data_IF_385648762303
#
_entry.id   IF_385648762303
#
_cell.length_a   1.000
_cell.length_b   1.000
_cell.length_c   1.000
_cell.angle_alpha   90.00
_cell.angle_beta   90.00
_cell.angle_gamma   90.00
#
_symmetry.space_group_name_H-M   'P 1'
#
loop_
_entity.id
_entity.type
_entity.pdbx_description
1 polymer ?
#
# COMPACT_ATOMS: atom_id res chain seq x y z
N UNK A 1 14.34 -20.60 -19.92
CA UNK A 1 14.63 -21.93 -20.73
C UNK A 1 14.48 -22.75 -20.10
N UNK A 2 14.18 -23.73 -19.33
CA UNK A 2 13.97 -24.73 -17.96
C UNK A 2 13.44 -25.55 -18.65
N UNK A 3 12.45 -26.01 -19.66
CA UNK A 3 11.59 -27.17 -19.61
C UNK A 3 11.96 -28.68 -20.37
N UNK A 4 13.09 -28.39 -21.06
CA UNK A 4 13.48 -29.10 -21.70
C UNK A 4 14.23 -30.55 -21.28
N UNK A 5 14.10 -30.98 -20.32
CA UNK A 5 14.41 -32.20 -19.54
C UNK A 5 13.86 -32.91 -18.39
N UNK A 6 12.50 -32.65 -18.10
CA UNK A 6 12.08 -33.00 -16.56
C UNK A 6 11.47 -34.36 -17.22
N UNK A 7 11.62 -35.05 -16.74
CA UNK A 7 11.09 -37.31 -17.27
C UNK A 7 9.78 -36.69 -16.30
N UNK A 8 8.84 -36.96 -17.22
CA UNK A 8 7.38 -36.96 -17.39
C UNK A 8 6.68 -35.55 -17.17
N UNK A 9 7.23 -34.53 -17.59
CA UNK A 9 6.34 -33.03 -17.28
C UNK A 9 5.17 -32.99 -18.26
N UNK A 10 3.67 -32.76 -17.18
CA UNK A 10 3.12 -32.59 -18.06
C UNK A 10 2.15 -33.98 -18.49
N UNK A 11 2.89 -35.05 -17.75
CA UNK A 11 2.30 -36.39 -17.19
C UNK A 11 1.58 -36.56 -16.24
N UNK A 12 0.20 -37.46 -16.39
CA UNK A 12 -0.32 -37.79 -15.22
C UNK A 12 -0.03 -39.07 -14.98
N UNK A 13 -0.33 -39.52 -13.39
CA UNK A 13 -0.67 -40.83 -13.49
C UNK A 13 -1.62 -41.08 -12.48
N UNK A 14 -2.33 -42.24 -12.44
CA UNK A 14 -3.37 -42.50 -12.05
C UNK A 14 -3.29 -42.76 -10.39
N UNK A 15 -3.60 -42.06 -9.22
CA UNK A 15 -3.71 -42.98 -7.91
C UNK A 15 -5.05 -43.36 -7.20
N UNK A 16 -5.08 -44.66 -7.07
CA UNK A 16 -6.31 -45.09 -6.44
C UNK A 16 -6.22 -44.97 -4.77
N UNK A 17 -6.94 -44.54 -4.44
CA UNK A 17 -6.97 -44.26 -2.75
C UNK A 17 -8.45 -45.14 -2.57
N UNK A 18 -8.69 -45.28 -1.09
CA UNK A 18 -10.10 -45.64 -0.58
C UNK A 18 -10.57 -44.61 0.49
N UNK A 19 -11.80 -44.09 0.21
CA UNK A 19 -12.46 -43.11 1.11
C UNK A 19 -13.54 -43.70 1.68
N UNK A 20 -13.77 -44.33 3.63
CA UNK A 20 -14.53 -45.25 3.78
C UNK A 20 -15.35 -46.18 2.87
N UNK A 21 -14.63 -47.25 2.33
CA UNK A 21 -14.58 -48.32 1.83
C UNK A 21 -15.16 -48.06 0.29
N UNK A 22 -15.05 -46.54 -0.13
CA UNK A 22 -15.48 -46.50 -1.37
C UNK A 22 -13.62 -46.28 -2.09
N UNK A 23 -13.79 -46.89 -3.50
CA UNK A 23 -12.48 -46.92 -4.29
C UNK A 23 -12.71 -45.47 -4.86
N UNK A 24 -11.45 -44.79 -4.78
CA UNK A 24 -11.87 -43.49 -5.46
C UNK A 24 -10.29 -43.63 -6.74
N UNK A 25 -10.03 -42.88 -7.50
CA UNK A 25 -9.20 -42.11 -8.22
C UNK A 25 -9.05 -40.87 -8.31
N UNK A 26 -7.38 -40.49 -8.62
CA UNK A 26 -7.49 -39.13 -8.56
C UNK A 26 -5.52 -39.52 -9.87
N UNK A 27 -6.04 -38.65 -10.93
CA UNK A 27 -4.91 -37.80 -11.49
C UNK A 27 -3.76 -37.11 -10.72
N UNK A 28 -2.32 -37.98 -10.63
CA UNK A 28 -1.19 -36.89 -9.59
C UNK A 28 -0.48 -36.79 -11.11
N UNK A 29 0.34 -35.36 -10.91
CA UNK A 29 2.14 -35.37 -11.64
C UNK A 29 2.70 -36.86 -11.25
N UNK A 30 2.62 -37.07 -12.66
CA UNK A 30 3.72 -38.09 -12.73
C UNK A 30 5.52 -37.78 -12.36
N UNK A 31 5.41 -36.90 -12.95
CA UNK A 31 6.86 -36.19 -12.16
C UNK A 31 6.95 -35.25 -11.19
N UNK A 32 7.75 -35.38 -10.44
CA UNK A 32 8.10 -33.76 -9.22
C UNK A 32 8.64 -32.55 -10.09
N UNK A 33 7.26 -31.96 -10.11
CA UNK A 33 7.61 -30.37 -10.06
C UNK A 33 7.90 -29.48 -10.24
N UNK A 34 8.88 -29.62 -9.16
CA UNK A 34 9.99 -29.18 -8.50
C UNK A 34 11.73 -29.42 -9.23
N UNK A 35 11.25 -30.41 -9.53
CA UNK A 35 12.99 -31.46 -9.71
C UNK A 35 13.60 -30.62 -10.19
N UNK A 36 14.01 -29.80 -11.47
CA UNK A 36 14.81 -29.15 -11.85
C UNK A 36 15.23 -28.30 -11.04
N UNK A 37 14.25 -26.98 -10.24
CA UNK A 37 14.79 -26.78 -9.03
C UNK A 37 15.55 -26.80 -8.17
N UNK A 38 14.82 -28.41 -7.57
CA UNK A 38 16.01 -29.00 -6.55
C UNK A 38 17.23 -29.09 -7.08
N UNK A 39 17.47 -30.14 -8.38
CA UNK A 39 18.72 -30.23 -8.84
C UNK A 39 19.51 -28.60 -9.06
N UNK A 40 18.75 -27.65 -10.04
CA UNK A 40 19.49 -26.46 -9.41
C UNK A 40 20.58 -25.83 -8.26
N UNK A 41 19.79 -26.29 -6.70
CA UNK A 41 19.45 -25.47 -5.76
C UNK A 41 20.54 -26.62 -4.89
N UNK A 42 20.57 -27.91 -5.38
CA UNK A 42 21.07 -28.95 -4.34
C UNK A 42 22.97 -28.43 -5.55
N UNK A 43 23.01 -28.61 -6.79
CA UNK A 43 24.52 -28.35 -7.16
C UNK A 43 24.40 -26.95 -7.74
N UNK A 44 24.00 -26.40 -6.68
CA UNK A 44 24.65 -24.72 -6.73
C UNK A 44 24.67 -24.09 -7.77
N UNK A 45 23.77 -24.78 -9.21
CA UNK A 45 22.98 -23.70 -10.23
C UNK A 45 22.20 -23.24 -10.69
N UNK A 46 21.44 -22.44 -9.38
CA UNK A 46 20.45 -22.23 -9.54
C UNK A 46 20.53 -20.18 -10.33
N UNK A 47 20.27 -20.08 -11.29
CA UNK A 47 20.20 -18.82 -11.95
C UNK A 47 19.81 -17.54 -11.04
N UNK A 48 20.35 -16.52 -11.12
CA UNK A 48 20.53 -15.58 -10.41
C UNK A 48 19.11 -15.06 -10.68
N UNK A 49 18.21 -15.31 -11.47
CA UNK A 49 17.38 -14.70 -11.06
C UNK A 49 15.89 -16.18 -11.49
N UNK A 50 15.16 -16.69 -11.18
CA UNK A 50 14.37 -17.77 -11.18
C UNK A 50 13.02 -17.68 -11.07
N UNK A 51 11.75 -17.40 -12.37
CA UNK A 51 10.65 -17.67 -12.08
C UNK A 51 10.25 -19.01 -11.55
N UNK A 52 9.35 -18.91 -10.53
CA UNK A 52 8.75 -20.59 -10.03
C UNK A 52 7.12 -20.02 -10.69
N UNK A 53 6.51 -21.20 -11.09
CA UNK A 53 5.02 -20.76 -11.27
C UNK A 53 4.33 -21.90 -11.16
N UNK A 54 3.57 -21.79 -10.37
CA UNK A 54 2.85 -22.83 -9.78
C UNK A 54 2.21 -23.76 -10.96
N UNK A 55 2.21 -25.20 -10.86
CA UNK A 55 0.78 -25.74 -12.00
C UNK A 55 -0.79 -25.22 -11.33
N UNK A 56 -1.33 -25.21 -12.13
CA UNK A 56 -2.77 -24.65 -11.94
C UNK A 56 -3.02 -24.78 -10.16
N UNK A 57 -3.54 -26.88 -10.59
CA UNK A 57 -3.81 -27.37 -8.89
C UNK A 57 -2.72 -26.71 -8.10
N UNK A 58 -1.56 -26.59 -7.78
CA UNK A 58 -0.93 -26.21 -7.10
C UNK A 58 -0.73 -24.39 -6.69
N UNK A 59 -1.64 -23.84 -7.25
CA UNK A 59 -1.77 -21.92 -7.65
C UNK A 59 -2.13 -21.23 -6.43
N UNK A 60 -3.12 -21.87 -5.71
CA UNK A 60 -3.70 -21.36 -4.51
C UNK A 60 -5.39 -20.30 -5.09
N UNK A 61 -5.04 -20.46 -6.70
CA UNK A 61 -6.09 -20.33 -7.14
C UNK A 61 -7.94 -20.42 -6.63
N UNK A 62 -8.98 -20.02 -6.41
CA UNK A 62 -10.09 -20.73 -6.03
C UNK A 62 -10.37 -22.12 -6.31
N UNK A 63 -10.65 -21.91 -7.28
CA UNK A 63 -10.79 -23.80 -8.09
C UNK A 63 -9.77 -24.85 -7.52
N UNK A 64 -9.00 -24.07 -6.91
CA UNK A 64 -7.53 -25.21 -6.48
C UNK A 64 -6.77 -24.67 -5.50
N UNK A 65 -7.65 -23.99 -4.19
CA UNK A 65 -6.86 -23.78 -2.98
C UNK A 65 -6.26 -24.42 -2.03
N UNK A 66 -6.20 -25.77 -2.62
CA UNK A 66 -5.94 -27.32 -0.99
C UNK A 66 -4.33 -27.07 -1.47
N UNK A 67 -3.29 -26.43 -2.59
CA UNK A 67 -2.20 -27.30 -2.52
C UNK A 67 -0.73 -25.67 -2.59
N UNK A 68 -1.16 -25.03 -2.91
CA UNK A 68 -0.06 -24.03 -3.33
C UNK A 68 0.56 -23.49 -2.07
N UNK A 69 -0.19 -23.56 -0.54
CA UNK A 69 0.50 -23.33 0.50
C UNK A 69 1.68 -24.58 0.58
N UNK A 70 1.48 -25.93 -0.27
CA UNK A 70 2.11 -26.52 0.14
C UNK A 70 3.37 -26.12 -0.77
N UNK A 71 2.95 -26.00 -2.00
CA UNK A 71 4.09 -25.70 -3.11
C UNK A 71 5.32 -24.85 -2.72
N UNK A 72 4.66 -23.72 -2.00
CA UNK A 72 5.30 -22.41 -1.20
C UNK A 72 6.32 -23.39 -0.24
N UNK A 73 5.66 -23.79 0.88
CA UNK A 73 6.34 -24.65 2.02
C UNK A 73 7.59 -25.50 1.09
N UNK A 74 6.71 -26.43 -0.02
CA UNK A 74 8.45 -27.26 -0.63
C UNK A 74 9.87 -25.89 -0.91
N UNK A 75 9.08 -24.93 -2.14
CA UNK A 75 10.10 -24.07 -2.59
C UNK A 75 11.20 -23.73 -1.32
N UNK A 76 10.54 -23.12 -0.08
CA UNK A 76 10.85 -22.55 1.21
C UNK A 76 12.21 -23.71 1.28
N UNK A 77 11.54 -24.92 1.63
CA UNK A 77 12.39 -26.32 2.21
C UNK A 77 13.32 -26.20 1.02
N UNK A 78 13.19 -26.77 -0.06
CA UNK A 78 14.38 -26.52 -1.21
C UNK A 78 15.56 -25.53 -1.14
N UNK A 79 14.79 -24.28 -0.52
CA UNK A 79 15.89 -23.39 -0.79
C UNK A 79 16.55 -23.27 0.93
N UNK A 80 15.96 -23.33 1.77
CA UNK A 80 16.17 -23.27 3.16
C UNK A 80 17.46 -24.71 3.99
N UNK A 81 17.29 -25.85 2.80
CA UNK A 81 18.04 -27.00 2.97
C UNK A 81 19.77 -27.09 2.67
N UNK A 82 19.41 -25.83 1.99
CA UNK A 82 21.05 -25.53 1.31
C UNK A 82 21.65 -23.86 1.87
N UNK A 83 21.89 -24.14 2.94
CA UNK A 83 22.45 -23.05 3.96
C UNK A 83 23.05 -21.79 3.00
N UNK A 84 23.70 -22.25 1.94
CA UNK A 84 24.61 -20.92 1.44
C UNK A 84 24.16 -20.69 0.19
N UNK A 85 22.74 -21.12 -0.31
CA UNK A 85 22.40 -20.80 -1.14
C UNK A 85 21.33 -19.95 -0.70
N UNK A 86 20.61 -20.22 0.63
CA UNK A 86 19.83 -19.13 1.23
C UNK A 86 20.09 -18.11 1.46
N UNK A 87 21.46 -17.94 2.45
CA UNK A 87 22.13 -16.91 3.05
C UNK A 87 22.18 -15.75 1.57
N UNK A 88 21.62 -16.27 0.59
CA UNK A 88 22.08 -15.17 -1.08
C UNK A 88 21.03 -14.92 -1.35
N UNK A 89 20.01 -15.62 -0.88
CA UNK A 89 18.83 -15.57 -1.69
C UNK A 89 17.57 -14.62 -0.84
N UNK A 90 16.86 -13.71 -2.30
CA UNK A 90 15.60 -12.92 -1.95
C UNK A 90 14.53 -14.11 -2.48
N UNK A 91 13.63 -14.57 -1.61
CA UNK A 91 12.52 -15.42 -2.19
C UNK A 91 11.21 -13.92 -1.76
N UNK A 92 10.62 -13.94 -3.24
CA UNK A 92 9.35 -13.05 -3.47
C UNK A 92 8.15 -13.71 -3.31
N UNK A 93 7.10 -13.65 -3.02
CA UNK A 93 5.81 -14.75 -3.03
C UNK A 93 5.10 -13.37 -3.70
N UNK A 94 4.17 -13.72 -5.09
CA UNK A 94 3.17 -12.66 -5.47
C UNK A 94 2.13 -13.26 -6.05
N UNK A 95 0.88 -12.62 -6.14
CA UNK A 95 -0.16 -13.33 -6.60
C UNK A 95 -0.37 -12.18 -8.02
N UNK A 96 -0.77 -13.37 -8.71
CA UNK A 96 -1.27 -12.16 -10.24
C UNK A 96 -2.08 -11.68 -9.94
N UNK A 97 -3.20 -11.86 -9.41
CA UNK A 97 -4.51 -10.69 -9.29
C UNK A 97 -5.48 -11.19 -7.82
N UNK A 98 -7.11 -10.68 -7.48
CA UNK A 98 -7.51 -11.02 -6.51
C UNK A 98 -8.84 -11.75 -6.42
N UNK A 99 -8.74 -12.44 -7.36
CA UNK A 99 -9.98 -12.87 -8.52
C UNK A 99 -11.63 -12.34 -8.21
N UNK A 100 -11.30 -10.84 -8.06
CA UNK A 100 -12.54 -10.26 -8.01
C UNK A 100 -13.33 -9.96 -6.61
N UNK A 101 -12.60 -10.89 -5.25
CA UNK A 101 -12.77 -10.22 -4.15
C UNK A 101 -12.77 -9.09 -3.63
N UNK A 102 -13.98 -8.87 -2.83
CA UNK A 102 -13.98 -7.26 -1.89
C UNK A 102 -12.30 -6.93 -1.15
N UNK A 103 -11.84 -5.74 -1.88
CA UNK A 103 -10.54 -4.69 -1.35
C UNK A 103 -10.87 -3.62 -0.78
N UNK A 104 -10.58 -3.28 0.38
CA UNK A 104 -11.42 -2.03 1.24
C UNK A 104 -10.39 -0.83 0.48
N UNK A 105 -9.53 -0.81 0.07
CA UNK A 105 -8.35 0.04 -0.39
C UNK A 105 -8.94 0.75 -2.02
N UNK A 106 -9.44 1.55 -2.18
CA UNK A 106 -9.36 1.96 -3.68
C UNK A 106 -8.24 2.02 -4.22
N UNK A 107 -8.09 1.10 -5.52
CA UNK A 107 -6.68 1.25 -6.04
C UNK A 107 -6.37 2.88 -6.75
N UNK A 108 -4.80 3.07 -6.49
CA UNK A 108 -4.62 4.08 -7.38
C UNK A 108 -4.19 4.12 -8.76
N UNK A 109 -4.87 4.98 -9.41
CA UNK A 109 -4.75 4.88 -11.12
C UNK A 109 -4.41 5.69 -11.81
N UNK A 110 -3.76 5.98 -12.83
CA UNK A 110 -3.68 7.01 -13.69
C UNK A 110 -5.11 7.94 -14.25
N UNK A 111 -4.54 8.83 -14.43
CA UNK A 111 -5.31 9.73 -14.73
C UNK A 111 -5.56 9.46 -16.25
N UNK A 112 -6.88 9.99 -16.93
CA UNK A 112 -7.24 9.77 -18.21
C UNK A 112 -6.33 10.92 -19.20
N UNK A 113 -5.54 10.14 -20.14
CA UNK A 113 -4.61 11.34 -21.38
C UNK A 113 -5.12 12.55 -21.64
N UNK A 114 -6.13 12.01 -21.82
CA UNK A 114 -7.26 13.11 -22.95
C UNK A 114 -8.43 13.97 -22.08
N UNK A 115 -8.83 13.25 -20.74
CA UNK A 115 -9.82 13.65 -19.68
C UNK A 115 -9.66 14.41 -19.07
N UNK A 116 -9.30 15.82 -18.88
CA UNK A 116 -8.49 16.26 -17.35
C UNK A 116 -9.53 16.41 -16.23
N UNK A 117 -10.68 16.35 -16.61
CA UNK A 117 -11.77 15.97 -15.27
C UNK A 117 -11.47 15.15 -14.75
N UNK A 118 -10.46 13.84 -14.77
CA UNK A 118 -10.21 12.83 -14.61
C UNK A 118 -8.81 12.59 -13.80
N UNK A 119 -8.67 13.65 -13.47
CA UNK A 119 -7.24 14.37 -12.46
C UNK A 119 -5.94 14.84 -13.01
N UNK A 120 -5.08 14.79 -12.34
CA UNK A 120 -3.83 15.43 -13.55
C UNK A 120 -2.18 14.68 -12.87
N UNK A 121 -1.70 14.71 -13.65
CA UNK A 121 0.06 14.62 -12.94
C UNK A 121 1.09 15.18 -13.67
N UNK A 122 2.52 15.23 -12.63
CA UNK A 122 3.45 15.96 -12.38
C UNK A 122 3.96 16.26 -14.25
N UNK A 123 4.07 17.47 -14.57
CA UNK A 123 4.98 17.56 -15.97
C UNK A 123 5.84 16.67 -16.24
N UNK A 124 5.40 16.24 -17.92
CA UNK A 124 6.27 14.74 -17.82
C UNK A 124 5.87 13.60 -17.97
N UNK A 125 4.94 13.23 -17.10
CA UNK A 125 4.42 11.87 -17.00
C UNK A 125 3.53 11.54 -18.34
N UNK A 126 3.35 10.92 -19.06
CA UNK A 126 2.60 10.47 -19.66
C UNK A 126 1.87 8.85 -19.41
N UNK A 127 0.54 9.11 -18.91
CA UNK A 127 -0.52 8.28 -18.82
C UNK A 127 -1.01 7.50 -20.37
N UNK A 128 -0.63 7.97 -21.34
CA UNK A 128 -1.58 7.17 -22.44
C UNK A 128 -1.15 5.45 -22.65
N UNK A 129 -0.18 4.93 -21.87
CA UNK A 129 0.30 3.36 -21.74
C UNK A 129 -0.04 2.56 -20.84
N UNK A 130 -0.64 3.42 -19.71
CA UNK A 130 -1.57 3.01 -18.74
C UNK A 130 -3.17 3.05 -18.55
N UNK A 131 -3.54 3.21 -20.16
CA UNK A 131 -4.76 3.54 -20.44
C UNK A 131 -5.10 2.51 -21.75
N UNK A 132 -6.59 1.01 -21.46
CA UNK A 132 -6.56 0.74 -22.76
C UNK A 132 -7.82 0.65 -23.19
N UNK A 133 -8.57 0.73 -24.13
CA UNK A 133 -9.87 0.35 -24.48
C UNK A 133 -9.72 -0.91 -24.83
N UNK A 134 -11.07 -1.53 -24.09
CA UNK A 134 -11.29 -2.75 -23.93
C UNK A 134 -12.81 -3.22 -24.12
N UNK A 135 -13.74 -3.22 -24.44
CA UNK A 135 -15.21 -3.93 -25.02
C UNK A 135 -15.39 -2.46 -25.68
N UNK A 136 -14.89 -1.57 -25.45
CA UNK A 136 -15.69 -0.37 -26.60
C UNK A 136 -15.57 0.78 -25.22
N UNK A 137 -14.88 0.36 -24.48
CA UNK A 137 -14.89 1.03 -22.92
C UNK A 137 -13.32 1.62 -22.50
N UNK A 138 -12.22 2.73 -22.20
CA UNK A 138 -11.58 3.46 -21.55
C UNK A 138 -11.37 3.18 -20.75
N UNK A 139 -10.63 1.90 -19.95
CA UNK A 139 -9.93 1.81 -18.73
C UNK A 139 -8.76 1.82 -18.55
N UNK A 140 -8.39 2.18 -17.19
CA UNK A 140 -6.72 2.30 -16.51
C UNK A 140 -6.36 0.71 -16.58
N UNK A 141 -5.45 0.45 -16.78
CA UNK A 141 -4.95 -0.80 -16.75
C UNK A 141 -4.44 -1.54 -15.63
N UNK A 142 -4.25 -0.19 -14.48
CA UNK A 142 -3.70 -0.29 -13.01
C UNK A 142 -3.31 0.66 -12.47
N UNK A 143 -3.23 0.87 -11.15
CA UNK A 143 -2.89 -0.18 -10.27
C UNK A 143 -4.32 -1.00 -10.16
N UNK A 144 -4.48 -2.22 -9.92
CA UNK A 144 -6.02 -2.90 -9.60
C UNK A 144 -5.66 -3.09 -8.25
N UNK A 145 -6.92 -4.30 -7.65
CA UNK A 145 -6.79 -4.09 -5.89
C UNK A 145 -5.61 -5.08 -5.60
N UNK A 146 -5.47 -4.85 -4.15
CA UNK A 146 -4.07 -4.65 -3.70
C UNK A 146 -4.25 -6.54 -4.04
N UNK A 147 -2.71 -7.38 -4.26
CA UNK A 147 -2.70 -8.76 -4.21
C UNK A 147 -1.79 -8.78 -2.93
N UNK A 148 -1.83 -10.02 -1.94
CA UNK A 148 -0.50 -10.19 -1.35
C UNK A 148 1.07 -10.09 -1.93
N UNK A 149 1.60 -9.62 -1.20
CA UNK A 149 3.55 -9.67 -1.66
C UNK A 149 4.52 -9.83 -0.56
N UNK A 150 4.73 -10.85 -0.46
CA UNK A 150 5.94 -11.59 0.54
C UNK A 150 7.43 -11.36 0.48
N UNK A 151 8.05 -10.94 0.61
CA UNK A 151 9.77 -10.92 0.58
C UNK A 151 9.70 -11.92 1.81
N UNK A 152 10.63 -13.22 1.52
CA UNK A 152 11.07 -13.64 2.15
C UNK A 152 12.79 -14.37 2.00
N UNK A 153 13.53 -13.55 2.98
CA UNK A 153 14.91 -13.20 2.86
C UNK A 153 16.02 -12.98 4.24
N UNK A 154 17.25 -13.69 4.26
CA UNK A 154 17.86 -13.00 5.25
C UNK A 154 17.97 -11.40 5.52
N UNK A 155 17.92 -11.03 4.03
CA UNK A 155 17.95 -9.49 4.44
C UNK A 155 16.47 -8.66 4.82
N UNK A 156 15.48 -9.32 5.08
CA UNK A 156 14.06 -9.36 5.64
C UNK A 156 13.99 -9.60 7.15
N UNK A 157 14.67 -10.10 7.54
CA UNK A 157 14.60 -11.05 9.08
C UNK A 157 13.86 -10.13 10.22
N UNK A 158 13.08 -10.68 10.62
CA UNK A 158 12.01 -10.60 11.80
C UNK A 158 10.86 -9.95 11.73
N UNK A 159 10.44 -9.90 10.31
CA UNK A 159 9.14 -9.57 9.78
C UNK A 159 8.62 -8.13 9.68
N UNK A 160 8.12 -7.32 8.76
CA UNK A 160 7.66 -5.98 8.74
C UNK A 160 6.66 -5.74 7.81
N UNK A 161 5.83 -4.86 7.87
CA UNK A 161 4.82 -5.05 7.30
C UNK A 161 5.71 -3.15 6.58
N UNK A 162 5.96 -3.32 5.02
CA UNK A 162 6.00 -2.00 3.91
C UNK A 162 5.06 -1.82 3.28
N UNK A 163 4.93 -0.34 3.34
CA UNK A 163 3.25 0.52 2.92
C UNK A 163 3.89 1.49 1.75
N UNK A 164 4.67 1.17 1.07
CA UNK A 164 5.03 1.98 0.01
C UNK A 164 4.20 1.38 -1.04
N UNK A 165 3.76 1.95 -1.92
CA UNK A 165 3.09 1.50 -2.96
C UNK A 165 3.88 0.82 -3.54
N UNK A 166 3.85 -0.24 -4.13
CA UNK A 166 3.97 -1.26 -5.45
C UNK A 166 3.00 -1.90 -6.29
N UNK A 167 3.99 -2.36 -7.05
CA UNK A 167 3.13 -3.40 -8.02
C UNK A 167 3.62 -4.33 -8.69
N UNK A 168 3.50 -5.10 -9.61
CA UNK A 168 4.16 -6.12 -10.27
C UNK A 168 5.20 -6.14 -10.77
N UNK A 169 5.68 -4.45 -11.49
CA UNK A 169 6.90 -4.22 -12.11
C UNK A 169 7.40 -3.79 -11.08
N UNK A 170 7.57 -3.68 -9.45
CA UNK A 170 8.09 -3.38 -8.60
C UNK A 170 9.24 -4.60 -8.80
N UNK A 171 8.82 -5.95 -8.89
CA UNK A 171 9.78 -6.74 -8.71
C UNK A 171 10.84 -6.46 -9.81
N UNK A 172 10.62 -6.38 -10.92
CA UNK A 172 11.54 -6.15 -12.05
C UNK A 172 12.19 -4.92 -11.82
N UNK A 173 11.57 -3.73 -11.04
CA UNK A 173 12.42 -2.56 -10.91
C UNK A 173 13.30 -3.27 -9.43
N UNK A 174 13.10 -4.28 -8.86
CA UNK A 174 14.58 -4.73 -8.31
C UNK A 174 15.39 -5.24 -8.43
N UNK A 175 15.16 -5.86 -9.98
CA UNK A 175 16.32 -6.39 -10.51
C UNK A 175 17.03 -5.78 -11.25
N UNK A 176 16.46 -4.44 -11.85
CA UNK A 176 17.48 -3.46 -12.22
C UNK A 176 18.10 -2.90 -11.50
N UNK A 177 17.55 -2.34 -10.12
CA UNK A 177 18.48 -1.97 -9.01
C UNK A 177 19.63 -2.81 -8.23
N UNK A 178 18.90 -3.93 -8.45
CA UNK A 178 20.30 -5.16 -8.13
C UNK A 178 21.34 -5.38 -9.43
N UNK A 179 21.12 -5.06 -10.61
CA UNK A 179 21.61 -5.41 -11.66
C UNK A 179 22.65 -3.89 -11.87
N UNK A 180 22.15 -2.89 -11.55
CA UNK A 180 22.66 -1.76 -11.93
C UNK A 180 23.78 -1.73 -10.58
N UNK A 181 23.64 -2.04 -9.18
CA UNK A 181 24.73 -2.05 -7.82
C UNK A 181 25.47 -2.81 -8.66
N UNK A 182 25.71 -3.67 -9.58
CA UNK A 182 26.65 -4.32 -10.13
C UNK A 182 26.98 -4.50 -11.16
N UNK A 183 27.15 -2.55 -12.09
CA UNK A 183 26.82 -2.29 -12.76
C UNK A 183 26.95 -2.63 -14.26
N UNK A 184 25.68 -2.99 -14.07
CA UNK A 184 24.83 -3.79 -15.18
C UNK A 184 23.53 -2.30 -15.33
N UNK A 185 23.42 -1.80 -16.54
CA UNK A 185 22.14 -1.21 -16.68
C UNK A 185 22.12 -1.63 -17.72
N UNK A 186 20.53 -2.52 -17.23
CA UNK A 186 19.23 -2.89 -18.00
C UNK A 186 17.74 -2.67 -17.41
N UNK A 187 17.68 -1.60 -17.91
CA UNK A 187 16.48 -0.91 -17.70
C UNK A 187 15.02 -1.66 -18.52
N UNK A 188 14.05 -2.20 -17.81
CA UNK A 188 12.88 -2.55 -18.71
C UNK A 188 12.16 -1.49 -19.12
N UNK A 189 12.12 -1.03 -20.94
CA UNK A 189 11.62 0.23 -21.18
C UNK A 189 10.17 -0.11 -21.08
N UNK A 190 9.20 -0.92 -21.13
CA UNK A 190 7.61 -1.23 -21.17
C UNK A 190 7.49 -0.46 -19.45
N UNK A 191 7.99 -0.48 -18.54
CA UNK A 191 7.51 0.20 -17.15
C UNK A 191 7.53 1.98 -17.88
N UNK A 192 5.76 2.41 -17.37
CA UNK A 192 5.24 3.77 -17.73
C UNK A 192 6.24 4.57 -17.04
N UNK A 193 6.30 5.64 -17.32
CA UNK A 193 6.76 7.26 -16.63
C UNK A 193 5.96 7.02 -15.20
N UNK A 194 4.42 7.06 -15.40
CA UNK A 194 4.24 6.77 -14.31
C UNK A 194 3.76 5.94 -13.09
N UNK A 195 4.06 4.34 -13.46
CA UNK A 195 4.64 3.86 -12.58
C UNK A 195 5.71 3.47 -12.13
N UNK A 196 6.67 3.95 -12.83
CA UNK A 196 7.84 4.76 -12.48
C UNK A 196 8.03 5.57 -11.02
N UNK A 197 6.93 6.82 -11.42
CA UNK A 197 6.89 7.57 -10.29
C UNK A 197 6.33 7.31 -9.04
N UNK A 198 4.99 6.45 -8.87
CA UNK A 198 4.36 6.21 -8.17
C UNK A 198 4.88 4.72 -7.27
N UNK A 199 5.37 3.48 -7.97
CA UNK A 199 5.78 2.79 -7.58
C UNK A 199 7.02 2.19 -7.01
N UNK A 200 7.15 1.74 -5.69
CA UNK A 200 8.39 1.64 -5.82
C UNK A 200 9.64 0.36 -6.25
N UNK A 201 10.82 0.25 -6.04
CA UNK A 201 11.37 -1.15 -6.42
C UNK A 201 11.63 -2.15 -5.25
N UNK A 202 10.58 -2.25 -4.75
CA UNK A 202 10.78 -3.08 -3.27
C UNK A 202 12.12 -3.15 -2.33
N UNK A 203 13.00 -2.24 -3.03
CA UNK A 203 14.51 -1.81 -2.18
C UNK A 203 14.40 -1.72 -0.43
N UNK A 204 12.98 -1.13 -0.41
CA UNK A 204 12.68 -0.42 1.08
C UNK A 204 12.01 -1.91 1.67
N UNK A 205 12.03 -2.48 1.44
CA UNK A 205 11.70 -3.98 2.10
C UNK A 205 12.76 -4.63 3.09
N UNK A 206 14.14 -4.43 2.39
CA UNK A 206 15.66 -4.50 3.07
C UNK A 206 16.26 -4.37 4.17
N UNK A 207 17.19 -4.73 4.92
CA UNK A 207 17.31 -3.71 6.19
C UNK A 207 18.68 -4.91 5.91
N UNK A 208 20.07 -3.89 6.57
CA UNK A 208 21.28 -4.47 7.21
C UNK A 208 21.09 -5.05 8.51
N UNK A 209 21.34 -6.34 8.38
CA UNK A 209 21.60 -6.45 10.10
C UNK A 209 22.61 -6.45 11.18
N UNK A 210 22.36 -5.65 11.73
CA UNK A 210 23.54 -5.56 12.36
C UNK A 210 23.94 -6.06 13.82
N UNK A 211 23.21 -7.17 13.92
CA UNK A 211 23.67 -8.14 14.95
C UNK A 211 22.35 -8.30 15.94
N UNK A 212 21.34 -7.29 15.59
CA UNK A 212 20.32 -7.38 16.62
C UNK A 212 19.67 -8.64 17.23
N UNK A 213 19.33 -8.72 17.95
CA UNK A 213 18.66 -9.68 18.82
C UNK A 213 16.79 -9.48 18.19
N UNK A 214 16.37 -10.64 17.12
CA UNK A 214 15.37 -10.77 16.56
C UNK A 214 14.49 -11.96 17.55
N UNK A 215 13.16 -11.61 17.75
CA UNK A 215 12.28 -12.26 17.76
C UNK A 215 11.52 -13.16 17.04
N UNK A 216 11.67 -13.98 16.89
CA UNK A 216 10.94 -15.24 16.13
C UNK A 216 9.41 -15.26 16.12
N UNK A 217 8.52 -15.25 15.33
CA UNK A 217 6.98 -15.86 15.27
C UNK A 217 7.25 -17.38 16.11
N UNK A 218 6.36 -17.56 16.81
CA UNK A 218 5.76 -18.69 16.97
C UNK A 218 5.70 -19.73 15.94
N UNK A 219 6.42 -20.40 15.66
CA UNK A 219 5.88 -21.85 14.62
C UNK A 219 4.00 -21.62 14.97
N UNK A 220 3.41 -22.22 13.17
CA UNK A 220 2.32 -22.21 13.48
C UNK A 220 1.88 -23.77 13.75
N UNK A 221 0.70 -24.32 14.41
CA UNK A 221 0.71 -25.84 14.56
C UNK A 221 0.21 -26.23 13.25
N UNK A 222 1.10 -27.58 12.41
CA UNK A 222 0.13 -27.65 11.29
C UNK A 222 -0.73 -28.09 10.98
N UNK A 223 -1.77 -29.07 11.93
CA UNK A 223 -2.46 -29.89 12.13
C UNK A 223 -4.03 -28.62 11.83
N UNK A 224 -3.95 -27.73 13.27
CA UNK A 224 -4.70 -26.96 13.57
C UNK A 224 -5.00 -25.91 12.07
N UNK A 225 -4.17 -25.54 11.63
CA UNK A 225 -3.98 -24.69 10.18
C UNK A 225 -4.13 -25.55 9.31
N UNK A 226 -4.22 -26.63 8.55
CA UNK A 226 -4.68 -27.35 7.44
C UNK A 226 -6.32 -27.88 8.07
N UNK A 227 -6.20 -28.29 9.24
CA UNK A 227 -7.76 -28.42 9.63
C UNK A 227 -8.59 -26.93 9.35
N UNK A 228 -8.53 -26.16 8.99
CA UNK A 228 -8.26 -24.60 9.05
C UNK A 228 -8.99 -24.37 7.88
N UNK A 229 -7.74 -24.49 7.44
CA UNK A 229 -8.04 -24.03 5.85
C UNK A 229 -8.91 -25.48 4.78
N UNK A 230 -9.00 -26.42 5.78
CA UNK A 230 -9.90 -27.41 4.77
C UNK A 230 -11.17 -27.19 5.37
N UNK A 231 -11.99 -26.77 6.47
CA UNK A 231 -12.84 -26.22 6.60
C UNK A 231 -13.91 -25.17 6.33
N UNK A 232 -12.45 -24.38 5.42
CA UNK A 232 -13.26 -23.30 4.58
C UNK A 232 -13.87 -23.75 3.75
N UNK A 233 -13.83 -24.78 2.76
CA UNK A 233 -14.17 -25.33 1.37
C UNK A 233 -15.92 -25.53 2.51
N UNK A 234 -16.10 -26.16 3.08
CA UNK A 234 -17.43 -26.37 3.88
C UNK A 234 -18.60 -25.10 4.09
N UNK A 235 -17.66 -24.09 3.71
CA UNK A 235 -18.30 -22.83 4.27
C UNK A 235 -18.96 -22.68 3.40
N UNK A 236 -20.40 -21.66 3.64
CA UNK A 236 -21.50 -21.39 2.09
C UNK A 236 -20.78 -20.23 1.98
N UNK A 237 -20.82 -20.53 0.48
CA UNK A 237 -20.78 -19.20 -0.68
C UNK A 237 -21.05 -18.17 0.18
N UNK A 238 -20.18 -16.69 0.34
CA UNK A 238 -21.23 -15.22 0.50
C UNK A 238 -22.20 -15.23 0.26
N UNK A 239 -23.50 -15.44 0.72
CA UNK A 239 -24.68 -14.31 0.00
C UNK A 239 -24.84 -13.06 0.12
N UNK A 240 -25.12 -12.73 -0.90
CA UNK A 240 -24.80 -10.81 -1.23
C UNK A 240 -25.35 -10.24 0.25
N UNK A 241 -24.40 -9.75 0.21
CA UNK A 241 -24.78 -8.51 1.71
C UNK A 241 -25.53 -7.60 1.30
N UNK A 242 -26.59 -6.95 2.50
CA UNK A 242 -27.35 -6.20 2.48
C UNK A 242 -26.61 -4.67 2.57
N UNK A 243 -27.10 -3.63 1.88
CA UNK A 243 -26.35 -2.41 2.67
C UNK A 243 -26.79 -2.75 3.86
N UNK A 244 -26.01 -1.93 4.74
CA UNK A 244 -26.06 -1.76 6.32
C UNK A 244 -26.96 -0.49 6.37
N UNK A 245 -27.74 -0.50 6.95
CA UNK A 245 -28.25 0.63 7.88
C UNK A 245 -27.66 1.64 8.62
N UNK A 246 -27.75 3.32 8.69
CA UNK A 246 -26.70 3.93 9.81
C UNK A 246 -26.77 3.70 11.02
N UNK A 247 -27.71 3.12 11.53
CA UNK A 247 -27.91 2.61 13.34
C UNK A 247 -26.80 1.41 12.72
N UNK A 248 -27.07 0.22 12.15
CA UNK A 248 -26.22 -0.87 11.80
C UNK A 248 -24.66 -0.51 11.42
N UNK A 249 -24.27 0.59 10.98
CA UNK A 249 -22.48 0.94 10.93
C UNK A 249 -22.37 1.81 11.45
N UNK A 250 -22.98 2.24 12.58
CA UNK A 250 -22.66 2.58 14.02
C UNK A 250 -22.29 1.73 15.26
N UNK A 251 -23.19 -0.09 15.14
CA UNK A 251 -23.05 -0.87 15.81
C UNK A 251 -21.98 -1.76 15.58
N UNK A 252 -21.09 -1.80 13.86
CA UNK A 252 -20.45 -2.80 13.39
C UNK A 252 -18.97 -1.89 13.85
N UNK A 253 -18.50 -3.12 14.81
CA UNK A 253 -16.88 -2.89 15.08
C UNK A 253 -16.18 -3.85 14.52
N UNK A 254 -15.37 -3.27 13.28
CA UNK A 254 -14.60 -3.78 11.99
C UNK A 254 -13.63 -4.09 13.03
N UNK A 255 -13.01 -3.44 14.06
CA UNK A 255 -11.77 -3.42 14.92
C UNK A 255 -12.14 -4.93 15.46
N UNK A 256 -12.80 -5.43 15.68
CA UNK A 256 -13.18 -6.88 16.43
C UNK A 256 -12.39 -7.78 15.94
N UNK A 257 -12.49 -7.94 14.31
CA UNK A 257 -12.33 -8.82 13.06
C UNK A 257 -10.88 -8.34 12.99
N UNK A 258 -10.12 -7.59 13.29
CA UNK A 258 -9.00 -7.46 13.01
C UNK A 258 -7.68 -8.47 13.87
N UNK A 259 -6.80 -8.64 13.67
CA UNK A 259 -5.72 -9.25 14.89
C UNK A 259 -5.08 -8.03 15.58
N UNK A 260 -5.19 -8.51 16.97
CA UNK A 260 -4.49 -7.53 18.02
C UNK A 260 -3.37 -7.41 17.47
N UNK A 261 -3.00 -5.55 17.66
CA UNK A 261 -2.02 -5.21 18.33
C UNK A 261 -1.38 -4.49 16.90
N UNK A 262 0.54 -4.54 17.03
CA UNK A 262 1.01 -4.05 15.97
C UNK A 262 2.17 -4.78 15.54
N UNK A 263 2.66 -4.49 14.02
CA UNK A 263 4.01 -5.13 13.62
C UNK A 263 4.71 -4.10 13.17
N UNK A 264 6.32 -4.36 13.04
CA UNK A 264 7.15 -3.50 12.65
C UNK A 264 7.24 -2.99 11.22
N UNK A 265 7.25 -1.39 11.05
CA UNK A 265 6.79 -1.13 9.80
C UNK A 265 7.98 -0.24 9.05
N UNK A 266 8.70 -0.56 8.33
CA UNK A 266 9.79 -0.01 7.29
C UNK A 266 9.67 1.80 7.02
N UNK A 267 10.63 2.21 7.55
CA UNK A 267 10.60 3.34 6.94
C UNK A 267 10.27 3.90 5.55
N UNK A 268 9.34 4.73 5.37
CA UNK A 268 9.28 5.14 3.81
C UNK A 268 9.62 6.02 3.84
N UNK A 269 9.85 6.42 1.61
CA UNK A 269 10.56 7.58 1.12
C UNK A 269 9.33 8.91 0.86
N UNK A 270 8.53 9.25 1.64
CA UNK A 270 7.54 10.16 1.42
C UNK A 270 7.61 11.10 2.40
N UNK A 271 7.82 11.97 1.77
CA UNK A 271 7.65 13.69 2.59
C UNK A 271 6.06 14.17 1.53
N UNK A 272 4.47 13.75 1.98
CA UNK A 272 3.64 13.96 1.21
C UNK A 272 2.80 14.97 2.07
N UNK A 273 2.30 16.43 0.92
CA UNK A 273 1.62 17.46 1.29
C UNK A 273 0.72 18.00 0.45
N UNK A 274 -0.74 17.58 1.21
CA UNK A 274 -2.02 18.11 0.61
C UNK A 274 -2.49 19.53 1.24
N UNK A 275 -2.74 20.48 1.12
CA UNK A 275 -3.07 21.93 1.63
C UNK A 275 -4.46 21.92 0.74
N UNK A 276 -5.21 22.87 1.46
CA UNK A 276 -6.70 22.93 0.72
C UNK A 276 -7.05 24.91 1.04
N UNK A 277 -7.21 25.36 -0.08
CA UNK A 277 -7.48 26.68 0.48
C UNK A 277 -8.58 27.18 -0.47
N UNK A 278 -9.75 27.76 0.26
CA UNK A 278 -11.39 28.45 -0.01
C UNK A 278 -10.35 29.39 -1.27
N UNK A 279 -10.63 29.67 -2.45
CA UNK A 279 -10.38 30.92 -3.09
C UNK A 279 -11.69 31.34 -3.68
N UNK A 280 -12.78 32.20 -3.23
CA UNK A 280 -13.80 32.75 -4.08
C UNK A 280 -14.48 31.24 -3.92
N UNK A 281 -15.29 30.91 -5.05
CA UNK A 281 -15.93 29.61 -5.49
C UNK A 281 -14.95 28.45 -5.86
N UNK A 282 -13.84 28.14 -5.68
CA UNK A 282 -13.59 26.97 -5.62
C UNK A 282 -12.63 26.68 -4.63
N UNK A 283 -11.73 25.29 -3.93
CA UNK A 283 -10.95 25.19 -2.92
C UNK A 283 -10.15 24.77 -4.10
N UNK A 284 -8.90 25.56 -4.22
CA UNK A 284 -7.88 25.16 -4.67
C UNK A 284 -6.76 23.99 -3.64
N UNK A 285 -6.78 22.87 -4.10
CA UNK A 285 -5.95 22.15 -3.45
C UNK A 285 -3.81 22.24 -4.37
N UNK A 286 -3.34 22.09 -3.18
CA UNK A 286 -1.91 21.70 -3.64
C UNK A 286 -1.28 20.74 -3.16
N UNK A 287 -1.19 19.86 -4.17
CA UNK A 287 -0.22 18.75 -3.94
C UNK A 287 1.33 18.60 -3.93
N UNK A 288 2.21 17.99 -3.34
CA UNK A 288 3.48 17.83 -2.99
C UNK A 288 3.96 16.69 -2.67
N UNK A 289 5.19 15.80 -3.30
CA UNK A 289 6.08 14.93 -2.81
C UNK A 289 6.88 15.76 -2.31
N UNK A 290 7.85 15.60 -1.85
CA UNK A 290 8.58 16.55 -0.98
C UNK A 290 10.03 16.14 -0.89
N UNK A 291 11.03 16.38 -1.21
CA UNK A 291 12.96 15.87 -1.36
C UNK A 291 13.84 16.16 -0.04
N UNK A 292 12.96 17.07 1.08
CA UNK A 292 13.73 17.99 1.68
C UNK A 292 14.37 16.64 2.62
N UNK A 293 13.12 15.61 3.05
CA UNK A 293 13.65 14.81 4.33
C UNK A 293 15.10 13.77 3.30
N UNK A 294 14.22 13.22 2.25
CA UNK A 294 15.05 11.83 1.99
C UNK A 294 15.74 12.54 0.56
N UNK A 295 15.96 13.92 0.10
CA UNK A 295 16.71 13.77 -0.66
C UNK A 295 16.87 13.15 -2.45
N UNK A 296 17.01 12.43 -2.92
CA UNK A 296 17.56 11.43 -4.00
C UNK A 296 16.67 10.32 -3.89
N UNK A 297 16.28 9.32 -1.98
CA UNK A 297 15.82 8.47 -1.89
C UNK A 297 13.93 8.92 -2.09
N UNK A 298 13.88 10.27 -2.31
CA UNK A 298 12.56 11.03 -2.14
C UNK A 298 11.48 10.08 -3.41
N UNK A 299 10.41 9.19 -2.71
CA UNK A 299 9.63 8.29 -3.89
C UNK A 299 8.65 9.65 -3.81
N UNK A 300 7.70 9.91 -5.26
CA UNK A 300 6.61 10.34 -6.07
C UNK A 300 5.50 9.42 -5.41
N UNK A 301 4.30 10.26 -5.25
CA UNK A 301 2.71 9.94 -4.74
C UNK A 301 1.89 9.16 -5.52
N UNK A 302 1.16 8.49 -5.99
CA UNK A 302 -0.69 8.61 -6.34
C UNK A 302 -0.82 9.19 -5.01
N UNK A 303 -2.34 9.93 -5.53
CA UNK A 303 -3.24 10.46 -4.61
C UNK A 303 -4.41 10.08 -5.70
N UNK A 304 -5.73 10.20 -4.57
CA UNK A 304 -7.31 9.59 -5.22
C UNK A 304 -7.86 10.73 -4.46
N UNK A 305 -8.57 11.59 -5.02
CA UNK A 305 -9.40 12.82 -4.41
C UNK A 305 -10.77 12.34 -5.13
N UNK A 306 -11.60 12.39 -4.24
CA UNK A 306 -12.86 12.20 -4.04
C UNK A 306 -13.95 13.35 -3.62
N UNK A 307 -14.46 14.31 -4.66
CA UNK A 307 -15.86 15.21 -3.85
C UNK A 307 -17.02 14.92 -3.45
N UNK A 308 -17.37 15.05 -2.57
CA UNK A 308 -18.90 14.83 -2.28
C UNK A 308 -19.69 15.61 -2.50
N UNK A 309 -20.82 15.60 -3.14
CA UNK A 309 -21.85 16.56 -3.00
C UNK A 309 -22.88 15.75 -3.67
N UNK A 310 -23.78 16.39 -5.10
CA UNK A 310 -25.38 15.97 -5.51
C UNK A 310 -24.94 14.45 -6.42
N UNK A 311 -23.55 14.66 -6.42
CA UNK A 311 -22.74 13.57 -7.23
C UNK A 311 -21.59 13.20 -6.93
N UNK A 312 -20.88 12.28 -6.69
CA UNK A 312 -19.71 11.95 -5.98
C UNK A 312 -18.57 11.96 -7.25
N UNK A 313 -17.93 12.80 -7.31
CA UNK A 313 -16.47 12.82 -8.16
C UNK A 313 -15.35 12.13 -7.76
N UNK A 314 -14.53 11.64 -8.51
CA UNK A 314 -13.00 10.88 -8.38
C UNK A 314 -12.19 11.94 -9.79
N UNK A 315 -10.93 12.07 -8.83
CA UNK A 315 -10.15 12.49 -9.44
C UNK A 315 -8.70 11.63 -9.12
N UNK A 316 -8.03 11.47 -10.07
CA UNK A 316 -6.65 10.50 -9.60
C UNK A 316 -5.31 11.35 -9.92
N UNK A 317 -4.19 11.51 -9.13
CA UNK A 317 -2.81 12.40 -9.18
C UNK A 317 -1.87 11.38 -9.34
N UNK A 318 -0.81 12.16 -10.19
CA UNK A 318 0.53 11.28 -9.47
C UNK A 318 1.90 12.49 -9.70
N UNK A 319 2.44 12.71 -8.50
CA UNK A 319 3.23 13.87 -7.50
C UNK A 319 4.13 13.50 -8.06
N UNK A 320 5.19 13.82 -8.74
CA UNK A 320 6.83 13.55 -9.00
C UNK A 320 7.75 13.88 -7.70
N UNK A 321 8.78 13.04 -7.07
CA UNK A 321 9.47 13.53 -6.10
C UNK A 321 10.30 14.95 -6.30
N UNK A 322 9.92 15.66 -5.55
CA UNK A 322 9.88 17.39 -5.59
C UNK A 322 9.35 18.35 -6.82
N UNK A 323 8.61 17.43 -6.95
CA UNK A 323 7.28 17.97 -7.91
C UNK A 323 6.03 18.48 -7.07
N UNK A 324 5.05 19.70 -7.44
CA UNK A 324 3.58 19.78 -7.16
C UNK A 324 2.80 19.69 -8.05
N UNK A 325 1.88 19.72 -7.98
CA UNK A 325 0.32 19.91 -8.85
C UNK A 325 -0.67 20.37 -7.91
N UNK A 326 -1.06 21.78 -8.64
CA UNK A 326 -2.32 22.53 -8.32
C UNK A 326 -3.58 21.89 -9.36
N UNK A 327 -4.85 21.83 -8.31
CA UNK A 327 -5.94 21.77 -8.87
C UNK A 327 -7.25 22.50 -8.22
N UNK A 328 -8.47 22.50 -8.58
CA UNK A 328 -9.32 23.32 -8.54
C UNK A 328 -10.63 22.20 -8.23
N UNK A 329 -11.23 22.39 -7.24
CA UNK A 329 -12.83 21.89 -6.87
C UNK A 329 -13.81 22.98 -6.69
N UNK A 330 -15.06 22.43 -6.92
CA UNK A 330 -16.28 23.37 -6.92
C UNK A 330 -16.18 23.47 -5.12
N UNK A 331 -16.26 25.01 -4.93
CA UNK A 331 -16.92 25.40 -3.39
C UNK A 331 -17.89 26.71 -3.50
N UNK A 332 -19.06 26.93 -3.80
CA UNK A 332 -19.61 27.94 -4.19
C UNK A 332 -20.41 28.21 -3.16
N UNK A 333 -20.72 26.69 -1.92
CA UNK A 333 -21.84 26.54 -1.31
C UNK A 333 -20.46 26.12 -0.17
N UNK A 334 -21.27 24.67 0.55
CA UNK A 334 -20.67 23.37 1.12
C UNK A 334 -19.75 22.80 0.60
N UNK A 335 -18.69 22.56 0.43
CA UNK A 335 -18.06 21.90 0.31
C UNK A 335 -17.06 20.32 0.91
N UNK A 336 -16.60 19.66 0.22
CA UNK A 336 -16.38 18.15 0.91
C UNK A 336 -15.66 17.60 0.19
N UNK A 337 -14.17 17.62 0.04
CA UNK A 337 -13.45 16.98 -1.03
C UNK A 337 -12.53 16.00 0.27
N UNK A 338 -12.59 14.84 -0.07
CA UNK A 338 -11.16 13.80 0.70
C UNK A 338 -10.01 13.51 -0.30
N UNK A 339 -8.72 13.45 0.17
CA UNK A 339 -7.41 13.29 -0.60
C UNK A 339 -6.96 12.03 0.20
N UNK A 340 -6.79 11.04 -0.53
CA UNK A 340 -6.13 9.50 0.17
C UNK A 340 -4.73 9.49 -0.87
N UNK A 341 -3.90 8.86 0.05
CA UNK A 341 -2.53 8.71 -0.56
C UNK A 341 -2.06 7.34 0.03
N UNK A 342 -0.33 6.50 0.18
CA UNK A 342 0.07 6.46 1.04
C UNK A 342 -0.17 5.80 2.02
N UNK A 343 0.45 4.81 2.54
CA UNK A 343 0.23 4.26 4.10
C UNK A 343 -0.22 5.43 5.44
N UNK A 344 -1.70 5.68 4.85
CA UNK A 344 -2.88 6.15 5.98
C UNK A 344 -2.61 7.83 5.44
N UNK A 345 -1.88 8.35 4.48
CA UNK A 345 -1.89 9.62 4.26
C UNK A 345 -3.62 9.83 3.95
N UNK A 346 -4.44 10.97 5.00
CA UNK A 346 -5.60 11.40 4.46
C UNK A 346 -5.51 12.98 4.67
N UNK A 347 -6.52 13.54 3.92
CA UNK A 347 -6.62 14.83 3.76
C UNK A 347 -8.11 14.83 3.64
N UNK A 348 -8.97 15.74 4.38
CA UNK A 348 -10.71 16.03 4.56
C UNK A 348 -10.84 17.16 4.57
N UNK A 349 -11.58 17.93 3.89
CA UNK A 349 -11.56 19.51 3.32
C UNK A 349 -13.18 19.80 3.73
N UNK A 350 -13.45 19.81 5.10
CA UNK A 350 -14.80 20.59 4.55
C UNK A 350 -14.85 21.96 5.14
N UNK A 351 -16.31 22.88 4.61
CA UNK A 351 -16.41 24.19 5.21
C UNK A 351 -17.26 24.63 3.81
N UNK A 352 -17.37 25.99 3.80
CA UNK A 352 -18.99 26.48 3.49
C UNK A 352 -18.47 28.09 2.63
N UNK A 353 -19.42 28.49 2.16
CA UNK A 353 -19.53 29.96 1.74
C UNK A 353 -18.83 30.82 3.03
N UNK A 354 -19.02 30.80 3.74
CA UNK A 354 -18.59 31.64 4.83
C UNK A 354 -17.07 31.34 5.98
N UNK A 355 -16.69 30.60 5.33
CA UNK A 355 -15.46 30.00 5.57
C UNK A 355 -14.49 31.46 5.98
N UNK A 356 -13.83 31.55 7.28
CA UNK A 356 -12.77 32.65 7.10
C UNK A 356 -11.39 32.65 6.44
N UNK A 357 -11.07 33.59 5.97
CA UNK A 357 -10.20 33.50 5.07
C UNK A 357 -8.37 33.07 6.01
N UNK A 358 -8.39 31.65 5.92
CA UNK A 358 -7.41 31.42 7.09
C UNK A 358 -6.63 29.99 5.81
N UNK A 359 -5.02 29.83 5.91
CA UNK A 359 -4.52 28.64 5.58
C UNK A 359 -4.62 28.18 6.88
N UNK A 360 -4.46 26.62 6.29
CA UNK A 360 -3.49 25.68 7.70
C UNK A 360 -2.48 24.88 6.59
N UNK A 361 -1.59 24.85 6.70
CA UNK A 361 -0.86 23.77 6.55
C UNK A 361 0.24 23.14 7.81
N UNK A 362 0.03 22.01 7.08
CA UNK A 362 0.19 20.85 7.82
C UNK A 362 1.97 19.94 7.47
N UNK A 363 3.03 19.75 8.09
CA UNK A 363 4.20 19.11 7.72
C UNK A 363 4.79 18.89 8.65
N UNK A 364 6.11 17.96 8.81
CA UNK A 364 6.68 17.69 9.64
C UNK A 364 7.63 18.37 10.43
N UNK A 365 7.79 18.36 12.06
CA UNK A 365 8.10 19.18 13.06
C UNK A 365 9.81 18.82 12.67
N UNK A 366 10.73 19.65 12.32
CA UNK A 366 12.48 19.19 12.70
C UNK A 366 13.20 19.56 10.98
N UNK A 367 12.15 20.34 10.44
CA UNK A 367 12.87 20.38 8.92
C UNK A 367 13.19 19.20 8.35
N UNK A 368 14.43 19.11 8.05
CA UNK A 368 15.37 18.25 6.89
C UNK A 368 15.56 16.58 8.19
N UNK A 369 15.41 17.17 9.26
CA UNK A 369 15.32 15.77 10.13
C UNK A 369 14.11 15.76 10.90
N UNK A 370 12.91 14.85 10.64
CA UNK A 370 12.09 14.87 11.08
C UNK A 370 12.00 14.87 12.54
N UNK A 371 11.36 15.13 13.67
CA UNK A 371 11.84 14.99 15.17
C UNK A 371 10.58 14.18 15.29
N UNK A 372 9.81 13.65 14.76
CA UNK A 372 8.47 12.92 15.09
C UNK A 372 7.22 13.89 15.72
N UNK A 373 6.87 14.94 15.12
CA UNK A 373 6.18 15.58 15.73
C UNK A 373 5.76 16.27 14.20
N UNK A 374 4.31 17.11 14.77
CA UNK A 374 3.45 17.60 13.21
C UNK A 374 3.38 19.07 13.51
N UNK A 375 3.95 20.08 12.71
CA UNK A 375 3.62 21.85 13.11
C UNK A 375 2.72 21.77 11.65
N UNK A 376 1.84 22.45 12.76
CA UNK A 376 0.33 23.19 11.97
C UNK A 376 0.90 24.60 12.00
N UNK A 377 0.84 25.02 10.81
CA UNK A 377 0.88 26.45 10.58
C UNK A 377 -0.13 27.27 9.77
N UNK A 378 -0.65 28.44 11.08
CA UNK A 378 -1.99 28.92 10.76
C UNK A 378 -1.63 30.14 10.35
N UNK A 379 -2.11 31.02 9.32
CA UNK A 379 -2.21 32.36 8.81
C UNK A 379 -3.81 32.98 8.19
N UNK A 380 -3.80 34.09 8.78
CA UNK A 380 -5.05 34.20 8.27
C UNK A 380 -5.41 35.81 8.27
N UNK A 381 -6.13 36.35 7.17
CA UNK A 381 -6.53 37.33 6.51
C UNK A 381 -7.44 38.23 6.99
N UNK A 382 -8.16 37.56 7.95
CA UNK A 382 -9.94 37.80 8.63
C UNK A 382 -9.26 39.03 9.05
N UNK A 383 -9.82 39.62 9.20
CA UNK A 383 -10.22 40.99 10.47
C UNK A 383 -10.39 41.17 12.07
N UNK A 384 -11.01 39.93 12.05
CA UNK A 384 -11.57 39.56 13.35
C UNK A 384 -10.63 38.39 14.13
N UNK A 385 -10.16 37.95 15.52
CA UNK A 385 -9.58 36.90 15.64
C UNK A 385 -10.50 35.57 15.58
N UNK A 386 -9.92 34.36 15.25
CA UNK A 386 -10.60 33.12 14.92
C UNK A 386 -9.85 32.33 16.18
N UNK A 387 -10.89 31.53 16.30
CA UNK A 387 -11.17 30.08 17.71
C UNK A 387 -10.63 29.22 16.74
N UNK A 388 -9.67 28.70 16.97
CA UNK A 388 -8.74 27.56 16.78
C UNK A 388 -9.14 26.20 17.26
N UNK A 389 -9.46 25.03 17.19
CA UNK A 389 -9.28 24.13 17.92
C UNK A 389 -8.54 22.95 17.13
N UNK A 390 -8.14 22.12 17.74
CA UNK A 390 -7.11 20.88 17.19
C UNK A 390 -7.38 20.12 17.98
N UNK A 391 -8.53 18.84 17.52
CA UNK A 391 -8.74 17.70 17.66
C UNK A 391 -8.52 16.35 17.24
N UNK A 392 -8.15 15.61 18.53
CA UNK A 392 -7.77 14.06 18.34
C UNK A 392 -8.70 13.47 17.47
N UNK A 393 -8.74 12.31 17.11
CA UNK A 393 -9.76 11.48 16.47
C UNK A 393 -9.33 9.69 16.72
N UNK A 394 -8.00 9.93 16.73
CA UNK A 394 -8.10 8.18 16.78
C UNK A 394 -6.52 7.49 18.01
N UNK A 395 -5.97 9.01 18.86
CA UNK A 395 -4.97 8.40 19.67
C UNK A 395 -5.24 9.04 21.04
N UNK A 396 -6.41 9.38 21.43
CA UNK A 396 -7.00 10.29 22.74
C UNK A 396 -6.26 10.87 23.44
N UNK A 397 -5.67 12.12 22.27
CA UNK A 397 -4.75 13.07 23.11
C UNK A 397 -5.77 14.19 23.26
N UNK A 398 -5.38 15.14 24.03
CA UNK A 398 -6.45 16.09 24.50
C UNK A 398 -6.05 16.73 23.77
N UNK A 399 -7.71 17.50 22.97
CA UNK A 399 -7.88 18.97 22.39
C UNK A 399 -7.03 20.18 22.94
N UNK A 400 -6.25 20.68 21.55
CA UNK A 400 -5.61 21.80 21.90
C UNK A 400 -6.41 23.22 21.25
N UNK A 401 -6.48 24.31 22.01
CA UNK A 401 -7.46 25.59 21.45
C UNK A 401 -6.23 26.85 21.80
N UNK A 402 -6.61 27.65 20.38
CA UNK A 402 -5.74 28.54 19.63
C UNK A 402 -6.28 29.90 19.22
N UNK A 403 -6.03 30.82 19.79
CA UNK A 403 -6.83 32.11 19.21
C UNK A 403 -5.80 32.91 18.19
N UNK A 404 -6.41 32.82 17.00
CA UNK A 404 -5.35 33.44 16.00
C UNK A 404 -6.01 34.69 15.96
N UNK A 405 -4.97 35.46 16.04
CA UNK A 405 -5.32 37.43 16.25
C UNK A 405 -5.69 37.85 14.68
N UNK A 406 -6.67 38.47 14.66
CA UNK A 406 -6.67 39.15 13.47
C UNK A 406 -5.67 39.28 12.44
N UNK A 407 -5.43 39.07 11.41
CA UNK A 407 -4.49 39.31 10.31
C UNK A 407 -2.88 38.29 10.69
N UNK A 408 -2.90 37.62 11.97
CA UNK A 408 -2.26 37.31 12.81
C UNK A 408 -2.08 35.50 11.57
N UNK A 409 -0.38 34.85 12.60
CA UNK A 409 -0.24 33.29 12.30
C UNK A 409 -0.14 32.95 13.90
N UNK A 410 -0.08 31.73 13.31
CA UNK A 410 -0.13 30.32 14.84
C UNK A 410 0.78 29.70 14.73
N UNK A 411 1.15 29.21 15.51
CA UNK A 411 1.79 27.49 15.10
C UNK A 411 1.46 26.44 16.24
N UNK A 412 0.68 24.90 16.30
CA UNK A 412 0.58 24.16 16.96
C UNK A 412 1.18 22.82 16.67
N UNK A 413 1.75 22.53 17.79
CA UNK A 413 2.89 21.22 17.33
C UNK A 413 1.75 19.99 18.21
N UNK A 414 1.49 19.25 17.81
CA UNK A 414 1.40 17.71 17.65
C UNK A 414 2.51 16.49 18.16
N UNK A 415 2.43 16.11 19.49
CA UNK A 415 3.72 15.39 19.89
C UNK A 415 3.09 14.08 19.37
N UNK A 416 3.69 12.80 18.76
CA UNK A 416 2.83 12.13 18.08
C UNK A 416 4.28 10.40 18.66
N UNK A 417 4.75 11.26 19.93
CA UNK A 417 5.74 9.89 20.33
C UNK A 417 4.94 8.70 21.04
N UNK A 418 4.02 8.98 21.77
CA UNK A 418 2.95 7.82 22.13
C UNK A 418 2.21 6.67 21.40
N UNK A 419 1.86 7.46 19.69
CA UNK A 419 1.41 6.91 18.78
C UNK A 419 2.35 6.45 17.62
N UNK A 420 4.16 6.27 18.10
CA UNK A 420 4.86 5.95 17.35
C UNK A 420 4.72 6.79 15.97
N UNK A 421 4.62 8.07 16.01
CA UNK A 421 4.95 9.09 14.69
C UNK A 421 3.27 9.20 13.32
N UNK A 422 2.36 8.39 14.04
CA UNK A 422 0.83 8.29 13.22
C UNK A 422 -0.09 9.56 14.40
N UNK A 423 -0.73 10.50 13.30
CA UNK A 423 -1.27 11.32 13.76
C UNK A 423 -3.02 11.16 13.09
N UNK A 424 -3.99 11.58 13.93
CA UNK A 424 -5.56 11.61 13.12
C UNK A 424 -5.81 12.81 13.89
N UNK A 425 -5.92 13.68 13.36
CA UNK A 425 -6.78 15.42 14.17
C UNK A 425 -7.37 15.95 12.80
N UNK A 426 -8.47 16.29 13.64
CA UNK A 426 -8.77 17.85 12.45
C UNK A 426 -8.88 19.30 13.06
N UNK A 427 -8.56 19.77 12.45
CA UNK A 427 -8.57 21.53 13.05
C UNK A 427 -10.09 21.98 12.74
N UNK A 428 -10.89 22.61 13.58
CA UNK A 428 -11.47 23.24 13.95
C UNK A 428 -12.06 24.94 13.76
N UNK A 429 -12.11 25.49 12.70
CA UNK A 429 -12.28 27.38 12.58
C UNK A 429 -13.32 27.79 12.01
N UNK A 430 -14.29 28.05 12.92
CA UNK A 430 -15.44 28.83 12.63
C UNK A 430 -16.52 28.04 11.50
N UNK A 431 -16.26 26.94 11.92
CA UNK A 431 -17.52 25.97 10.73
C UNK A 431 -16.36 25.38 9.96
N UNK A 432 -15.30 25.19 9.65
CA UNK A 432 -14.32 24.82 8.76
C UNK A 432 -13.83 23.68 9.81
N UNK A 433 -14.09 22.40 8.80
CA UNK A 433 -13.18 21.28 9.62
C UNK A 433 -12.34 20.53 8.46
N UNK A 434 -11.10 20.71 8.54
CA UNK A 434 -9.55 19.87 7.94
C UNK A 434 -8.85 18.98 8.70
N UNK A 435 -9.38 17.82 7.97
CA UNK A 435 -8.61 16.30 8.98
C UNK A 435 -7.60 16.03 7.90
N UNK A 436 -6.53 15.58 9.17
CA UNK A 436 -5.28 14.96 8.80
C UNK A 436 -5.10 13.85 9.62
N UNK A 437 -4.85 12.64 8.48
CA UNK A 437 -4.54 11.66 9.24
C UNK A 437 -2.85 11.34 8.19
N UNK A 438 -1.81 10.46 9.26
CA UNK A 438 -1.22 9.51 8.56
C UNK A 438 -0.05 9.60 9.20
N UNK A 439 1.11 8.99 8.77
CA UNK A 439 2.51 9.08 9.66
C UNK A 439 3.68 9.88 9.46
N UNK A 440 4.23 10.76 10.40
CA UNK A 440 5.52 11.25 10.50
C UNK A 440 6.50 10.28 9.89
N UNK A 441 6.84 10.40 8.64
CA UNK A 441 8.42 9.57 8.10
C UNK A 441 9.34 10.20 8.39
N UNK A 442 10.15 9.46 9.05
CA UNK A 442 11.34 10.20 9.96
C UNK A 442 12.65 9.16 9.31
N UNK A 443 12.80 8.44 8.50
CA UNK A 443 13.69 7.54 8.17
C UNK A 443 14.22 6.54 8.91
N UNK A 444 13.32 6.36 10.05
CA UNK A 444 13.05 5.59 10.94
C UNK A 444 12.72 4.61 11.03
N UNK A 445 12.58 2.72 11.67
CA UNK A 445 11.52 1.91 11.66
C UNK A 445 10.68 2.51 12.54
N UNK A 446 9.64 2.32 12.46
CA UNK A 446 8.37 2.69 12.95
C UNK A 446 7.73 1.22 13.46
N UNK A 447 6.10 1.50 13.73
CA UNK A 447 5.33 0.26 13.50
C UNK A 447 3.98 0.67 12.76
N UNK A 448 3.00 -0.30 12.56
CA UNK A 448 2.20 -0.05 12.00
C UNK A 448 0.92 0.74 12.80
N UNK A 449 -0.33 0.91 12.16
CA UNK A 449 -0.89 2.45 13.03
C UNK A 449 -1.42 1.32 14.26
N UNK A 450 -1.61 2.04 15.45
CA UNK A 450 -1.66 1.42 16.19
C UNK A 450 -3.49 1.79 16.57
N UNK A 451 -3.91 2.78 15.93
CA UNK A 451 -5.42 2.65 16.55
C UNK A 451 -6.09 1.61 15.28
N UNK A 452 -5.18 1.06 14.77
CA UNK A 452 -6.29 -0.20 13.55
C UNK A 452 -5.56 -1.51 14.59
N UNK A 453 -5.01 -1.34 15.77
CA UNK A 453 -4.46 -2.35 16.91
C UNK A 453 -5.71 -3.34 17.71
#
# INVERSE_FOLDING_TARGET
>A
SGHIALPDYRSLTTLKYDDDGTEREVQVPKGDTLHQFRKDVGSGQLPAVSWIVAPCNFSDHPGAAWYGAWYVSEVMNILTEVPEVWKKTIFVLCYDENDGYFDHVPPFTAPHPLRPETGKCSEGIDTAVDWANAHGRDHSIGLGYRCPLVVASPWSRGGCVNSQVFDHTSVLQLIETWLEGKGKQVPETNISVWRRTVCGDLSSTFRPYNGEKIALPKPLDRDTTIEGIHTAKFKRAPVGGKALSEEEIERVDVGALQEPGTRPSCPLPYELVVDGLRNGNELVLLMEARQNVFGKESQGAPFNAYGYGESMGSRAYAVEAGKSIRDTWPAEGAYHVRVDGPNGFMREFRGNGDDPKVAVNVGYAGGKSPNGKVEIRLSSTAAEALAVEVRDESYATRAQRKTLAPSGSAMVTIDTKASHGWYDFTVVISGLAYRYAGRVETGRWSVTDPAMA
#
